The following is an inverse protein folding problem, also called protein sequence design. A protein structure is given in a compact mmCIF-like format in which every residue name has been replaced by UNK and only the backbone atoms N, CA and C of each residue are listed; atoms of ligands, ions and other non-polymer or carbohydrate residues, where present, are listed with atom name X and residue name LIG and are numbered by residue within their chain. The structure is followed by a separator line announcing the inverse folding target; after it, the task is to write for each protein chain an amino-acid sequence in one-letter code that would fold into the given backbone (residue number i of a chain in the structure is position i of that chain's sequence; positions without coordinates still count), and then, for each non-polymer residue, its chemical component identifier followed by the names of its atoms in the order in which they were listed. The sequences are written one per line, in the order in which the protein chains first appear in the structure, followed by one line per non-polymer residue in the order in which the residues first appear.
data_IF_254975109012
#
_entry.id   IF_254975109012
#
_cell.length_a   1.000
_cell.length_b   1.000
_cell.length_c   1.000
_cell.angle_alpha   90.00
_cell.angle_beta   90.00
_cell.angle_gamma   90.00
#
_symmetry.space_group_name_H-M   'P 1'
#
loop_
_entity.id
_entity.type
_entity.pdbx_description
1 polymer ?
#
# COMPACT_ATOMS: atom_id res chain seq x y z
N UNK A 1 3.14 -32.07 2.94
CA UNK A 1 3.15 -30.69 2.86
C UNK A 1 2.99 -29.62 3.93
N UNK A 2 4.08 -28.81 4.36
CA UNK A 2 3.53 -28.02 5.63
C UNK A 2 3.38 -26.62 5.04
N UNK A 3 1.99 -26.19 5.53
CA UNK A 3 1.31 -24.93 5.93
C UNK A 3 1.90 -24.29 6.56
N UNK A 4 2.27 -22.83 6.07
CA UNK A 4 1.82 -21.65 6.91
C UNK A 4 0.55 -21.03 7.32
N UNK A 5 0.71 -20.03 8.16
CA UNK A 5 -0.20 -19.15 8.80
C UNK A 5 0.15 -17.38 8.64
N UNK A 6 -1.15 -17.43 8.30
CA UNK A 6 -1.25 -15.93 8.53
C UNK A 6 -0.43 -15.22 9.69
N UNK A 7 0.03 -13.98 9.75
CA UNK A 7 0.46 -13.60 11.09
C UNK A 7 -0.42 -12.90 11.88
N UNK A 8 -0.40 -13.36 13.23
CA UNK A 8 -0.90 -11.93 14.45
C UNK A 8 -0.60 -10.87 14.75
N UNK A 9 -1.46 -9.60 14.94
CA UNK A 9 -1.07 -8.10 15.01
C UNK A 9 0.00 -8.09 16.20
N UNK A 10 0.52 -8.95 17.03
CA UNK A 10 1.28 -8.81 17.91
C UNK A 10 2.57 -9.24 17.34
N UNK A 11 2.69 -10.73 16.52
CA UNK A 11 3.73 -10.83 15.37
C UNK A 11 4.11 -10.03 14.67
N UNK A 12 3.06 -9.00 13.74
CA UNK A 12 3.41 -8.04 13.04
C UNK A 12 4.35 -7.18 13.37
N UNK A 13 4.21 -6.83 14.58
CA UNK A 13 4.57 -5.70 15.38
C UNK A 13 5.47 -6.08 16.00
N UNK A 14 5.74 -7.25 16.39
CA UNK A 14 7.83 -7.52 16.42
C UNK A 14 8.05 -7.82 15.21
N UNK A 15 7.88 -8.14 14.41
CA UNK A 15 8.61 -8.40 12.85
C UNK A 15 8.85 -7.02 12.45
N UNK A 16 8.33 -5.82 12.58
CA UNK A 16 8.42 -4.63 12.04
C UNK A 16 9.55 -3.87 12.85
N UNK A 17 9.30 -4.43 14.39
CA UNK A 17 10.17 -3.82 15.12
C UNK A 17 11.39 -4.22 15.26
N UNK A 18 11.93 -5.33 14.57
CA UNK A 18 13.19 -6.06 14.02
C UNK A 18 13.43 -5.29 13.10
N UNK A 19 12.97 -5.11 12.23
CA UNK A 19 13.00 -4.18 10.89
C UNK A 19 13.24 -3.03 10.92
N UNK A 20 12.58 -2.27 11.83
CA UNK A 20 13.82 -0.48 12.30
C UNK A 20 15.01 -0.98 13.39
N UNK A 21 15.31 -2.30 14.27
CA UNK A 21 16.14 -1.97 14.49
C UNK A 21 17.59 -2.40 13.26
N UNK A 22 17.34 -3.73 12.19
CA UNK A 22 18.22 -3.77 11.13
C UNK A 22 18.00 -2.75 10.23
N UNK A 23 17.04 -1.79 10.39
CA UNK A 23 17.17 -0.73 9.09
C UNK A 23 18.24 0.93 10.06
N UNK A 24 18.43 0.46 11.19
CA UNK A 24 18.64 1.47 12.22
C UNK A 24 17.78 2.49 12.07
N UNK A 25 16.59 2.72 12.38
CA UNK A 25 15.55 3.65 12.20
C UNK A 25 14.85 3.51 13.63
N UNK A 26 15.04 4.87 14.35
CA UNK A 26 14.34 4.90 15.19
C UNK A 26 12.99 5.35 15.63
N UNK A 27 12.04 4.73 16.03
CA UNK A 27 10.57 4.95 15.43
C UNK A 27 9.99 4.95 16.72
N UNK A 28 9.09 6.00 17.35
CA UNK A 28 7.87 6.13 17.96
C UNK A 28 7.04 4.77 18.30
N UNK A 29 6.66 4.34 19.55
CA UNK A 29 5.83 3.77 20.20
C UNK A 29 4.53 4.04 19.39
N UNK A 30 3.57 5.10 18.92
CA UNK A 30 2.45 5.68 18.34
C UNK A 30 2.71 5.33 16.72
N UNK A 31 3.66 5.48 16.40
CA UNK A 31 3.90 5.17 14.77
C UNK A 31 3.86 3.84 14.44
N UNK A 32 4.94 3.12 15.59
CA UNK A 32 4.69 1.45 14.97
C UNK A 32 3.63 0.65 15.51
N UNK A 33 2.70 1.14 16.15
CA UNK A 33 1.25 0.48 16.60
C UNK A 33 0.27 1.19 15.54
N UNK A 34 0.55 2.36 14.47
CA UNK A 34 -0.20 2.24 13.25
C UNK A 34 0.33 1.86 12.12
N UNK A 35 1.33 1.35 11.96
CA UNK A 35 2.47 0.71 11.19
C UNK A 35 1.97 -0.69 11.13
N UNK A 36 1.68 -1.01 12.49
CA UNK A 36 0.92 -2.45 12.53
C UNK A 36 -0.18 -2.58 12.53
N UNK A 37 -1.09 -1.40 12.59
CA UNK A 37 -2.32 -1.27 12.04
C UNK A 37 -2.46 -1.83 10.36
N UNK A 38 -1.42 -0.93 9.72
CA UNK A 38 -1.70 -0.50 8.41
C UNK A 38 -1.20 -2.05 8.00
N UNK A 39 -0.27 -2.53 8.61
CA UNK A 39 0.48 -4.12 7.92
C UNK A 39 -0.46 -5.21 8.35
N UNK A 40 -1.51 -5.09 9.13
CA UNK A 40 -2.93 -6.07 9.32
C UNK A 40 -4.03 -6.02 7.46
N UNK A 41 -4.19 -4.37 7.56
CA UNK A 41 -5.44 -4.13 6.36
C UNK A 41 -4.37 -4.48 5.27
N UNK A 42 -3.50 -4.58 5.09
CA UNK A 42 -2.88 -4.25 3.91
C UNK A 42 -1.90 -5.79 3.63
N UNK A 43 -0.61 -5.70 3.92
CA UNK A 43 0.67 -6.35 3.87
C UNK A 43 1.33 -5.87 4.85
N UNK A 44 2.38 -7.35 5.38
CA UNK A 44 3.46 -7.03 5.85
C UNK A 44 4.78 -6.14 4.57
N UNK A 45 4.62 -6.77 3.62
CA UNK A 45 6.01 -5.93 3.00
C UNK A 45 5.14 -4.81 2.42
N UNK A 46 4.17 -4.16 2.61
CA UNK A 46 3.84 -2.91 2.38
C UNK A 46 4.09 -2.01 3.34
N UNK A 47 4.24 -2.25 4.47
CA UNK A 47 4.95 -2.20 5.95
C UNK A 47 6.00 -2.00 6.13
N UNK A 48 7.01 -2.78 5.75
CA UNK A 48 8.45 -2.94 5.57
C UNK A 48 8.59 -1.55 4.61
N UNK A 49 8.19 -1.58 3.49
CA UNK A 49 8.64 -0.13 2.20
C UNK A 49 8.21 0.59 3.16
N UNK A 50 6.42 0.91 4.06
CA UNK A 50 6.94 2.45 4.85
C UNK A 50 7.93 2.76 5.70
N UNK A 51 8.40 1.96 6.46
CA UNK A 51 9.49 1.95 7.05
C UNK A 51 10.62 2.69 6.86
N UNK A 52 11.37 1.84 5.79
CA UNK A 52 12.37 3.08 4.93
C UNK A 52 12.05 4.31 4.50
N UNK A 53 10.90 4.15 3.74
CA UNK A 53 10.41 5.57 3.25
C UNK A 53 10.17 6.87 4.29
N UNK A 54 9.49 6.36 5.37
CA UNK A 54 9.24 7.57 6.97
C UNK A 54 10.42 7.70 7.29
N UNK A 55 11.92 6.86 6.84
CA UNK A 55 12.97 7.16 7.41
C UNK A 55 13.69 8.56 6.77
N UNK A 56 12.88 8.53 5.44
CA UNK A 56 13.65 9.32 4.07
C UNK A 56 12.88 10.46 4.65
N UNK A 57 11.82 10.30 5.00
CA UNK A 57 10.71 12.28 5.37
C UNK A 57 10.92 12.62 6.96
N UNK A 58 11.76 11.88 7.92
CA UNK A 58 11.93 12.50 8.91
C UNK A 58 13.43 12.64 8.94
N UNK A 59 14.06 12.08 8.28
CA UNK A 59 16.02 12.52 8.02
C UNK A 59 15.24 14.11 6.95
N UNK A 60 14.52 14.33 6.52
CA UNK A 60 14.38 15.23 5.33
C UNK A 60 14.27 17.07 6.27
N UNK A 61 12.89 16.55 7.84
CA UNK A 61 12.74 17.20 8.39
C UNK A 61 13.92 17.64 9.26
N UNK A 62 14.98 16.99 9.28
CA UNK A 62 15.80 16.81 10.38
C UNK A 62 15.68 16.40 11.69
N UNK A 63 15.19 15.35 11.42
CA UNK A 63 14.34 14.39 12.51
C UNK A 63 15.22 13.71 12.62
N UNK A 64 15.30 12.71 14.30
CA UNK A 64 16.09 11.28 14.18
C UNK A 64 15.04 10.27 14.79
N UNK A 65 13.99 10.73 15.26
CA UNK A 65 13.14 9.64 15.54
C UNK A 65 11.73 10.01 14.37
N UNK A 66 11.52 8.75 13.59
CA UNK A 66 10.00 8.54 12.66
C UNK A 66 8.99 8.76 13.98
N UNK A 67 8.44 9.52 13.25
CA UNK A 67 6.50 10.12 13.93
C UNK A 67 5.41 9.49 13.11
N UNK A 68 4.07 9.63 14.16
CA UNK A 68 2.93 8.94 13.49
C UNK A 68 3.10 10.19 12.05
N UNK A 69 3.60 11.29 12.07
CA UNK A 69 2.50 11.87 10.61
C UNK A 69 3.72 11.75 9.21
N UNK A 70 4.90 11.19 9.95
CA UNK A 70 5.72 10.40 8.86
C UNK A 70 5.13 9.62 7.77
N UNK A 71 4.50 8.32 8.77
CA UNK A 71 4.40 7.85 8.67
C UNK A 71 2.58 7.98 7.48
N UNK A 72 2.10 8.56 7.78
CA UNK A 72 0.68 9.06 7.14
C UNK A 72 1.15 10.07 5.87
N UNK A 73 2.18 10.54 6.05
CA UNK A 73 2.47 11.21 4.56
C UNK A 73 3.02 10.44 3.89
N UNK A 74 3.79 9.30 4.11
CA UNK A 74 4.59 8.25 3.25
C UNK A 74 2.96 7.24 3.01
N UNK A 75 1.92 6.86 3.33
CA UNK A 75 0.67 6.49 3.16
C UNK A 75 -0.25 7.46 2.36
N UNK A 76 -0.02 8.47 2.18
CA UNK A 76 -0.77 9.46 1.49
C UNK A 76 -0.26 9.46 0.36
N UNK A 77 1.09 9.28 -0.12
CA UNK A 77 1.97 9.35 -1.56
C UNK A 77 1.71 8.04 -1.84
N UNK A 78 2.19 7.13 -1.05
CA UNK A 78 2.39 5.58 -1.64
C UNK A 78 0.90 4.94 -1.17
N UNK A 79 0.42 4.11 -2.70
CA UNK A 79 -0.84 3.68 -2.95
C UNK A 79 -0.58 1.66 -2.31
N UNK A 80 -0.74 1.11 -1.64
CA UNK A 80 -1.24 -0.27 -1.77
C UNK A 80 -1.32 -0.50 -2.81
N UNK A 81 -1.88 -2.09 -3.02
CA UNK A 81 -2.85 -3.20 -4.38
C UNK A 81 -3.77 -2.57 -3.98
N UNK A 82 -4.58 -2.82 -2.98
CA UNK A 82 -6.29 -2.72 -3.03
C UNK A 82 -6.36 -0.84 -2.93
N UNK A 83 -5.88 -0.13 -2.70
CA UNK A 83 -6.31 1.16 -3.19
C UNK A 83 -6.02 1.63 -4.55
N UNK A 84 -4.62 0.89 -5.04
CA UNK A 84 -4.31 1.43 -6.36
C UNK A 84 -5.29 0.92 -7.50
N UNK A 85 -5.73 -0.77 -7.55
CA UNK A 85 -6.65 -1.03 -7.23
C UNK A 85 -7.64 -0.13 -8.16
N UNK A 86 -8.55 -0.06 -6.81
CA UNK A 86 -9.84 1.12 -6.71
C UNK A 86 -9.32 1.98 -7.40
N UNK A 87 -8.40 3.12 -7.06
CA UNK A 87 -8.08 3.94 -8.17
C UNK A 87 -8.01 3.74 -9.39
N UNK A 88 -7.69 2.54 -10.09
CA UNK A 88 -7.42 2.30 -11.43
C UNK A 88 -8.57 2.30 -12.33
N UNK A 89 -9.66 1.57 -11.61
CA UNK A 89 -11.02 1.43 -11.60
C UNK A 89 -12.08 3.01 -11.53
N UNK A 90 -11.72 3.86 -11.02
CA UNK A 90 -12.11 4.81 -10.86
C UNK A 90 -11.97 5.85 -12.03
N UNK A 91 -10.47 5.57 -12.44
CA UNK A 91 -10.26 6.28 -13.53
C UNK A 91 -10.27 5.73 -15.27
N UNK A 92 -10.95 4.60 -15.30
CA UNK A 92 -11.14 3.20 -16.48
C UNK A 92 -10.94 4.18 -17.37
N UNK A 93 -11.95 5.39 -17.40
CA UNK A 93 -12.33 6.09 -18.78
C UNK A 93 -11.19 7.01 -19.31
N UNK A 94 -9.91 7.10 -18.55
CA UNK A 94 -8.74 7.84 -19.10
C UNK A 94 -7.70 6.66 -19.57
N UNK A 95 -8.44 5.52 -19.45
CA UNK A 95 -7.06 4.54 -20.13
C UNK A 95 -7.36 4.03 -21.34
N UNK A 96 -6.22 3.78 -22.13
CA UNK A 96 -5.75 3.62 -23.33
C UNK A 96 -6.72 2.47 -24.13
N UNK A 97 -7.38 1.26 -23.07
CA UNK A 97 -8.51 0.13 -23.24
C UNK A 97 -9.44 0.52 -23.57
N UNK A 98 -10.16 1.88 -23.20
CA UNK A 98 -11.70 2.42 -23.07
C UNK A 98 -11.88 2.54 -24.62
N UNK A 99 -10.49 2.71 -25.30
CA UNK A 99 -11.26 3.70 -26.39
C UNK A 99 -11.12 2.09 -27.58
N UNK A 100 -10.86 1.51 -27.01
CA UNK A 100 -10.59 0.23 -28.13
C UNK A 100 -12.01 -0.84 -27.97
N UNK A 101 -12.69 -0.91 -26.89
CA UNK A 101 -14.14 -1.53 -27.06
C UNK A 101 -15.06 -0.84 -27.53
N UNK A 102 -15.20 0.74 -28.39
CA UNK A 102 -16.31 1.57 -28.37
C UNK A 102 -16.20 1.02 -30.10
N UNK A 103 -15.25 0.16 -30.71
CA UNK A 103 -15.04 0.00 -32.07
C UNK A 103 -15.54 -1.68 -32.59
N UNK A 104 -16.60 -2.37 -31.74
CA UNK A 104 -17.01 -3.66 -31.58
C UNK A 104 -18.67 -2.87 -31.40
N UNK A 105 -19.43 -2.13 -32.31
CA UNK A 105 -20.77 -2.45 -32.66
C UNK A 105 -21.73 -3.84 -33.28
N UNK A 106 -22.26 -4.12 -32.83
CA UNK A 106 -22.62 -5.07 -32.98
C UNK A 106 -23.52 -5.03 -34.41
N UNK A 107 -22.98 -5.77 -35.44
CA UNK A 107 -23.13 -5.45 -36.84
C UNK A 107 -24.31 -6.45 -37.39
N UNK A 108 -25.15 -6.31 -37.35
CA UNK A 108 -26.33 -6.85 -38.09
C UNK A 108 -28.12 -7.38 -37.04
N UNK A 109 -28.84 -6.25 -36.50
CA UNK A 109 -29.46 -6.79 -36.53
C UNK A 109 -30.51 -6.21 -37.90
N UNK A 110 -30.80 -7.17 -38.93
CA UNK A 110 -32.09 -6.49 -39.60
C UNK A 110 -31.96 -7.61 -40.95
N UNK A 111 -32.45 -8.97 -40.80
CA UNK A 111 -32.80 -9.34 -42.12
C UNK A 111 -34.28 -10.26 -41.74
N UNK A 112 -36.09 -9.56 -41.40
CA UNK A 112 -36.82 -9.85 -41.72
C UNK A 112 -36.97 -9.79 -43.21
N UNK A 113 -37.20 -10.74 -44.00
CA UNK A 113 -38.43 -11.63 -45.15
C UNK A 113 -37.77 -12.40 -45.54
#
# INVERSE_FOLDING_TARGET
IITTKPYEADEIKQILKIRCEEEDVEISDDALNVLTKIGRETSLRYSIQLITLSSIISRNRKAREVTVDDVKRVYEVFLDEARSSDNLREYEQYFMFNDLTTDQQPTGAAMET
#
